data_IF_724587077581
#
_entry.id   IF_724587077581
#
_cell.length_a   1.000
_cell.length_b   1.000
_cell.length_c   1.000
_cell.angle_alpha   90.00
_cell.angle_beta   90.00
_cell.angle_gamma   90.00
#
_symmetry.space_group_name_H-M   'P 1'
#
loop_
_entity.id
_entity.type
_entity.pdbx_description
1 polymer ?
#
# COMPACT_ATOMS: atom_id res chain seq x y z
N UNK A 1 4.29 -5.19 30.69
CA UNK A 1 5.17 -6.51 29.72
C UNK A 1 5.31 -6.13 28.78
N UNK A 2 6.78 -6.52 28.52
CA UNK A 2 7.98 -6.17 27.04
C UNK A 2 7.37 -7.10 26.54
N UNK A 3 7.35 -6.36 25.02
CA UNK A 3 6.94 -7.39 24.12
C UNK A 3 8.03 -6.36 22.81
N UNK A 4 7.99 -7.80 21.82
CA UNK A 4 8.57 -7.31 20.66
C UNK A 4 7.86 -6.76 19.48
N UNK A 5 7.96 -6.50 18.17
CA UNK A 5 6.96 -6.53 17.11
C UNK A 5 7.45 -6.14 16.16
N UNK A 6 7.29 -6.98 15.07
CA UNK A 6 8.09 -6.22 13.74
C UNK A 6 7.52 -6.10 12.55
N UNK A 7 7.78 -5.13 11.64
CA UNK A 7 6.90 -5.12 10.43
C UNK A 7 7.94 -4.95 9.68
N UNK A 8 7.68 -4.85 8.20
CA UNK A 8 8.79 -5.02 6.92
C UNK A 8 7.77 -4.25 6.01
N UNK A 9 9.14 -4.06 5.09
CA UNK A 9 9.22 -2.68 4.09
C UNK A 9 9.84 -2.99 2.78
N UNK A 10 9.88 -2.51 2.01
CA UNK A 10 10.19 -2.78 0.60
C UNK A 10 10.78 -1.72 -0.56
N UNK A 11 11.96 -1.54 -1.34
CA UNK A 11 12.16 -0.42 -2.33
C UNK A 11 11.36 -0.14 -3.21
N UNK A 12 10.82 0.37 -4.10
CA UNK A 12 10.14 0.53 -5.17
C UNK A 12 10.54 -0.40 -6.21
N UNK A 13 11.88 -0.88 -6.26
CA UNK A 13 12.70 -1.31 -7.28
C UNK A 13 12.53 -3.20 -6.75
N UNK A 14 12.08 -3.58 -5.58
CA UNK A 14 11.27 -5.19 -5.20
C UNK A 14 10.58 -5.37 -6.39
N UNK A 15 10.63 -7.00 -6.66
CA UNK A 15 9.97 -7.11 -7.70
C UNK A 15 8.17 -6.98 -7.75
N UNK A 16 8.12 -7.55 -6.57
CA UNK A 16 6.15 -6.97 -6.15
C UNK A 16 6.30 -5.64 -6.34
N UNK A 17 6.25 -5.03 -5.72
CA UNK A 17 6.58 -3.61 -5.74
C UNK A 17 6.50 -2.60 -7.23
N UNK A 18 7.88 -3.24 -7.99
CA UNK A 18 7.69 -2.99 -9.27
C UNK A 18 6.33 -3.42 -10.18
N UNK A 19 5.34 -4.59 -9.89
CA UNK A 19 4.50 -4.99 -10.48
C UNK A 19 2.88 -3.75 -9.87
N UNK A 20 3.65 -3.87 -8.61
CA UNK A 20 2.32 -3.05 -8.03
C UNK A 20 2.02 -1.30 -8.83
N UNK A 21 3.31 -1.19 -8.85
CA UNK A 21 3.79 0.41 -9.63
C UNK A 21 3.55 0.37 -10.77
N UNK A 22 3.65 -0.61 -11.96
CA UNK A 22 3.29 -0.82 -12.85
C UNK A 22 1.84 -0.55 -13.28
N UNK A 23 1.23 -1.43 -12.32
CA UNK A 23 -0.44 -1.86 -12.55
C UNK A 23 -1.20 -0.13 -11.94
N UNK A 24 -1.06 0.16 -10.76
CA UNK A 24 -0.98 1.47 -10.59
C UNK A 24 -1.07 2.56 -11.96
N UNK A 25 0.13 2.53 -12.27
CA UNK A 25 0.21 3.53 -13.32
C UNK A 25 -0.45 3.53 -14.51
N UNK A 26 -0.60 2.17 -15.05
CA UNK A 26 -1.79 1.69 -16.00
C UNK A 26 -2.98 2.44 -15.45
N UNK A 27 -3.27 2.32 -14.53
CA UNK A 27 -5.12 2.36 -13.88
C UNK A 27 -4.80 4.13 -14.00
N UNK A 28 -4.14 4.97 -13.29
CA UNK A 28 -3.92 6.20 -13.75
C UNK A 28 -3.32 7.02 -15.16
N UNK A 29 -3.50 5.88 -15.84
CA UNK A 29 -3.43 6.16 -17.30
C UNK A 29 -4.53 6.49 -17.96
N UNK A 30 -5.08 5.39 -17.53
CA UNK A 30 -7.04 4.83 -17.86
C UNK A 30 -7.48 6.60 -17.55
N UNK A 31 -7.61 6.92 -16.09
CA UNK A 31 -8.60 7.78 -15.67
C UNK A 31 -7.87 8.97 -15.42
N UNK A 32 -6.82 9.60 -16.18
CA UNK A 32 -6.47 10.76 -16.62
C UNK A 32 -7.41 11.32 -17.58
N UNK A 33 -7.97 9.89 -18.95
CA UNK A 33 -8.45 10.61 -19.98
C UNK A 33 -10.15 9.88 -19.89
N UNK A 34 -10.38 9.18 -19.41
CA UNK A 34 -11.51 8.73 -19.11
C UNK A 34 -11.40 8.02 -17.17
N UNK A 35 -12.24 9.30 -16.44
CA UNK A 35 -12.65 8.84 -15.02
C UNK A 35 -13.73 7.72 -14.63
N UNK A 36 -14.19 7.31 -16.25
CA UNK A 36 -15.29 6.27 -15.80
C UNK A 36 -14.52 4.69 -15.89
N UNK A 37 -13.36 4.78 -16.38
CA UNK A 37 -12.55 3.59 -16.55
C UNK A 37 -12.93 2.74 -15.44
N UNK A 38 -13.07 1.20 -15.70
CA UNK A 38 -13.29 0.06 -15.26
C UNK A 38 -11.60 -0.68 -15.59
N UNK A 39 -11.04 -0.91 -14.16
CA UNK A 39 -9.63 -1.55 -14.44
C UNK A 39 -9.69 -2.61 -13.45
N UNK A 40 -9.21 -3.63 -13.84
CA UNK A 40 -8.06 -4.47 -12.97
C UNK A 40 -7.69 -4.99 -14.00
N UNK A 41 -5.59 -4.75 -13.15
CA UNK A 41 -4.92 -4.89 -14.42
C UNK A 41 -3.98 -5.48 -13.19
N UNK A 42 -3.13 -6.66 -13.25
CA UNK A 42 -2.46 -7.31 -13.07
C UNK A 42 -0.97 -7.04 -13.88
N UNK A 43 0.43 -7.36 -13.25
CA UNK A 43 1.57 -7.27 -13.26
C UNK A 43 2.82 -8.74 -12.59
N UNK A 44 2.83 -9.29 -13.83
CA UNK A 44 4.18 -10.52 -13.67
C UNK A 44 5.78 -9.74 -13.95
N UNK A 45 6.38 -9.57 -13.24
CA UNK A 45 7.74 -9.55 -13.68
C UNK A 45 8.75 -10.95 -13.35
N UNK A 46 9.00 -11.07 -14.55
CA UNK A 46 10.52 -12.33 -14.47
C UNK A 46 11.36 -11.86 -15.29
N UNK A 47 12.65 -12.70 -15.07
CA UNK A 47 13.74 -12.39 -15.65
C UNK A 47 13.65 -11.76 -17.39
N UNK A 48 13.95 -11.11 -17.60
CA UNK A 48 13.82 -9.62 -18.65
C UNK A 48 12.65 -9.83 -19.43
N UNK A 49 11.05 -10.31 -18.90
CA UNK A 49 9.92 -10.28 -19.18
C UNK A 49 8.82 -9.13 -18.28
N UNK A 50 7.80 -8.94 -18.89
CA UNK A 50 6.88 -8.17 -17.76
C UNK A 50 5.76 -8.56 -18.86
N UNK A 51 4.97 -9.18 -18.04
CA UNK A 51 3.53 -9.36 -18.49
C UNK A 51 2.23 -8.86 -17.64
N UNK A 52 1.95 -8.24 -18.83
CA UNK A 52 0.49 -7.46 -18.01
C UNK A 52 -1.27 -8.46 -18.34
N UNK A 53 -1.63 -8.67 -17.59
CA UNK A 53 -2.73 -9.11 -17.64
C UNK A 53 -4.05 -8.37 -17.52
N UNK A 54 -5.42 -8.98 -17.03
CA UNK A 54 -6.79 -8.55 -16.77
C UNK A 54 -7.60 -7.67 -17.64
N UNK A 55 -8.85 -7.12 -16.96
CA UNK A 55 -9.33 -6.62 -17.81
C UNK A 55 -9.80 -4.67 -17.25
N UNK A 56 -9.95 -4.21 -18.91
CA UNK A 56 -10.44 -2.92 -18.78
C UNK A 56 -11.24 -2.20 -19.71
N UNK A 57 -12.19 -1.81 -19.05
CA UNK A 57 -13.21 -1.35 -19.89
C UNK A 57 -13.09 0.32 -19.96
N UNK A 58 -12.89 0.54 -20.63
CA UNK A 58 -12.85 2.45 -21.12
C UNK A 58 -12.77 2.99 -22.40
N UNK A 59 -13.06 4.14 -22.46
CA UNK A 59 -12.95 5.48 -23.95
C UNK A 59 -11.66 5.99 -24.14
N UNK A 60 -10.55 5.91 -23.15
CA UNK A 60 -9.32 5.81 -23.18
C UNK A 60 -8.81 4.83 -23.89
N UNK A 61 -7.97 5.57 -24.77
CA UNK A 61 -6.98 4.64 -25.78
C UNK A 61 -5.62 5.32 -24.97
N UNK A 62 -4.74 4.28 -24.30
CA UNK A 62 -3.59 4.35 -23.71
C UNK A 62 -2.47 3.45 -24.50
N UNK A 63 -1.29 3.90 -24.51
CA UNK A 63 0.22 3.11 -24.88
C UNK A 63 0.32 2.72 -23.82
N UNK A 64 0.21 1.14 -23.25
CA UNK A 64 0.46 0.53 -22.25
C UNK A 64 1.89 0.29 -22.08
N UNK A 65 2.44 -0.23 -23.13
CA UNK A 65 4.13 -0.55 -23.34
C UNK A 65 4.80 0.77 -23.17
N UNK A 66 4.22 1.86 -23.35
CA UNK A 66 5.17 3.12 -22.99
C UNK A 66 5.17 3.43 -21.09
N UNK A 67 3.92 3.41 -20.62
CA UNK A 67 3.46 3.57 -19.50
C UNK A 67 4.65 2.77 -18.62
N UNK A 68 4.61 1.08 -19.04
CA UNK A 68 5.78 0.09 -18.05
C UNK A 68 7.06 0.58 -18.63
N UNK A 69 7.16 1.12 -19.88
CA UNK A 69 9.03 1.20 -19.85
C UNK A 69 9.19 2.31 -18.75
N UNK A 70 8.53 3.69 -18.66
CA UNK A 70 8.44 4.92 -18.17
C UNK A 70 8.77 4.48 -16.85
N UNK A 71 8.00 3.40 -16.07
CA UNK A 71 8.24 3.31 -14.80
C UNK A 71 9.53 2.44 -14.39
N UNK A 72 9.57 2.00 -15.36
CA UNK A 72 11.00 0.14 -15.06
C UNK A 72 12.25 1.81 -15.11
N UNK A 73 12.35 3.05 -16.20
CA UNK A 73 13.26 3.25 -16.48
C UNK A 73 13.24 4.04 -14.73
N UNK A 74 11.97 4.85 -14.11
CA UNK A 74 11.89 6.00 -13.42
C UNK A 74 12.51 5.16 -11.82
N UNK A 75 12.03 3.69 -11.77
CA UNK A 75 12.49 2.88 -10.77
C UNK A 75 14.14 3.17 -10.76
N UNK A 76 14.75 3.03 -12.14
CA UNK A 76 16.37 2.72 -12.61
C UNK A 76 16.93 1.31 -12.64
N UNK A 77 15.87 0.98 -13.37
CA UNK A 77 16.22 -0.51 -14.12
C UNK A 77 16.36 0.18 -15.44
N UNK A 78 17.86 0.39 -15.60
CA UNK A 78 17.99 1.06 -17.09
C UNK A 78 19.72 0.82 -17.36
N UNK A 79 19.57 -0.90 -16.99
CA UNK A 79 21.16 -1.22 -17.30
C UNK A 79 20.78 -2.45 -17.31
N UNK A 80 21.23 -3.06 -18.72
CA UNK A 80 21.32 -4.69 -18.88
C UNK A 80 21.65 -5.69 -18.37
N UNK A 81 22.76 -5.58 -17.06
CA UNK A 81 23.48 -6.21 -16.28
C UNK A 81 22.24 -6.27 -15.14
N UNK A 82 20.95 -5.71 -14.89
CA UNK A 82 20.25 -5.78 -13.90
C UNK A 82 18.80 -6.46 -14.24
N UNK A 83 19.09 -7.24 -15.41
CA UNK A 83 18.05 -8.50 -16.15
C UNK A 83 17.16 -6.90 -16.71
N UNK A 84 16.65 -6.45 -16.24
CA UNK A 84 15.29 -6.25 -16.39
C UNK A 84 16.23 -4.26 -17.20
N UNK A 85 15.95 -4.30 -18.41
CA UNK A 85 16.41 -2.55 -18.94
C UNK A 85 14.86 -2.37 -19.45
N UNK A 86 14.36 -0.69 -19.18
CA UNK A 86 13.45 -0.28 -19.67
C UNK A 86 13.49 -0.01 -21.55
N UNK A 87 14.75 0.12 -22.10
CA UNK A 87 14.84 -0.41 -23.93
C UNK A 87 14.32 -1.51 -24.20
N UNK A 88 15.02 -2.49 -23.59
CA UNK A 88 15.38 -4.08 -24.07
C UNK A 88 14.29 -4.97 -23.58
N UNK A 89 13.96 -4.93 -22.16
CA UNK A 89 12.97 -5.90 -21.87
C UNK A 89 11.91 -5.98 -22.64
N UNK A 90 11.52 -7.13 -22.43
CA UNK A 90 9.96 -8.30 -23.20
C UNK A 90 8.82 -7.74 -22.59
N UNK A 91 7.79 -7.31 -22.97
CA UNK A 91 6.49 -6.72 -22.64
C UNK A 91 5.66 -7.31 -23.25
N UNK A 92 4.98 -8.19 -22.42
CA UNK A 92 3.64 -9.09 -23.32
C UNK A 92 2.03 -8.59 -22.73
N UNK A 93 1.40 -8.21 -23.28
CA UNK A 93 0.24 -7.12 -23.06
C UNK A 93 -1.01 -8.23 -23.24
N UNK A 94 -2.33 -8.72 -22.33
CA UNK A 94 -3.06 -9.54 -22.40
C UNK A 94 -4.23 -8.96 -21.88
N UNK A 95 -5.09 -7.80 -22.27
CA UNK A 95 -6.23 -6.88 -21.87
C UNK A 95 -7.32 -7.48 -22.08
N UNK A 96 -8.28 -7.89 -22.09
CA UNK A 96 -9.26 -8.42 -22.16
C UNK A 96 -10.25 -6.82 -21.82
N UNK A 97 -11.80 -7.21 -22.45
CA UNK A 97 -12.83 -6.54 -21.68
C UNK A 97 -13.60 -7.19 -20.26
N UNK A 98 -14.45 -6.78 -19.83
CA UNK A 98 -15.02 -7.44 -18.29
C UNK A 98 -16.02 -8.06 -18.87
N UNK A 99 -16.46 -8.77 -17.95
CA UNK A 99 -17.57 -9.96 -18.63
C UNK A 99 -18.96 -8.84 -18.50
N UNK A 100 -20.14 -9.57 -19.44
CA UNK A 100 -20.66 -8.47 -18.98
C UNK A 100 -22.11 -9.35 -18.05
N UNK A 101 -21.60 -10.43 -17.73
CA UNK A 101 -22.25 -11.28 -16.57
C UNK A 101 -21.69 -10.77 -14.90
N UNK A 102 -20.57 -10.12 -15.09
CA UNK A 102 -20.34 -9.38 -13.80
C UNK A 102 -20.82 -7.72 -13.80
N UNK A 103 -20.55 -7.15 -15.25
CA UNK A 103 -21.18 -5.94 -15.07
C UNK A 103 -23.00 -5.53 -14.83
N UNK A 104 -23.93 -6.89 -14.97
CA UNK A 104 -25.20 -6.71 -14.77
C UNK A 104 -25.32 -6.74 -13.47
N UNK A 105 -24.53 -7.66 -12.54
CA UNK A 105 -24.80 -7.96 -11.13
C UNK A 105 -24.42 -6.72 -10.30
N UNK A 106 -23.53 -5.54 -10.74
CA UNK A 106 -22.89 -4.10 -10.25
C UNK A 106 -23.36 -3.03 -10.77
N UNK A 107 -23.83 -2.77 -11.74
CA UNK A 107 -24.45 -1.72 -12.45
C UNK A 107 -26.06 -1.59 -11.67
N UNK A 108 -26.93 -2.13 -11.41
CA UNK A 108 -28.18 -1.99 -10.13
C UNK A 108 -27.74 -2.83 -8.92
N UNK A 109 -27.67 -1.93 -8.13
CA UNK A 109 -28.07 -2.88 -6.54
C UNK A 109 -29.19 -3.83 -6.56
N UNK A 110 -28.86 -4.74 -5.48
CA UNK A 110 -29.90 -5.70 -4.91
C UNK A 110 -31.32 -4.19 -4.41
N UNK A 111 -30.86 -3.56 -3.78
CA UNK A 111 -32.05 -2.93 -3.30
C UNK A 111 -32.65 -1.88 -4.03
N UNK A 112 -31.96 -1.47 -5.32
CA UNK A 112 -32.67 -0.98 -6.61
C UNK A 112 -33.33 -1.40 -7.18
N UNK A 113 -33.23 -2.81 -7.44
CA UNK A 113 -34.39 -3.51 -8.27
C UNK A 113 -35.23 -4.18 -6.90
N UNK A 114 -35.21 -4.04 -6.11
CA UNK A 114 -36.48 -4.27 -4.81
C UNK A 114 -37.45 -3.16 -4.93
N UNK A 115 -37.07 -1.99 -5.20
CA UNK A 115 -37.84 -0.63 -5.33
C UNK A 115 -37.00 0.48 -4.19
N UNK A 116 -35.91 0.20 -3.58
CA UNK A 116 -35.61 1.10 -2.66
C UNK A 116 -35.26 2.42 -3.73
N UNK A 117 -35.22 3.48 -3.16
CA UNK A 117 -34.76 4.88 -3.80
C UNK A 117 -33.32 4.77 -3.55
N UNK A 118 -32.49 3.97 -3.57
CA UNK A 118 -31.05 3.80 -4.01
C UNK A 118 -30.60 3.75 -5.22
N UNK A 119 -30.25 4.69 -5.68
CA UNK A 119 -29.81 4.68 -6.72
C UNK A 119 -28.25 4.27 -6.92
N UNK A 120 -27.96 3.45 -6.48
CA UNK A 120 -26.22 3.13 -6.04
C UNK A 120 -25.99 1.73 -7.23
N UNK A 121 -24.66 1.93 -7.37
CA UNK A 121 -23.83 0.54 -7.82
C UNK A 121 -23.99 -0.20 -6.59
N UNK A 122 -23.72 -1.77 -6.97
CA UNK A 122 -23.70 -2.60 -5.46
C UNK A 122 -22.34 -2.99 -5.42
N UNK A 123 -22.17 -3.40 -4.27
CA UNK A 123 -20.77 -4.09 -4.44
C UNK A 123 -19.89 -4.71 -5.39
N UNK A 124 -19.09 -3.99 -5.96
CA UNK A 124 -18.20 -5.56 -7.53
C UNK A 124 -17.53 -6.35 -6.25
N UNK A 125 -17.57 -6.95 -5.21
CA UNK A 125 -17.55 -8.05 -4.86
C UNK A 125 -18.15 -8.46 -3.47
N UNK A 126 -17.90 -9.73 -3.18
CA UNK A 126 -17.88 -9.82 -1.39
C UNK A 126 -16.85 -9.70 -1.26
N UNK A 127 -16.75 -9.55 0.38
CA UNK A 127 -15.42 -9.50 1.16
C UNK A 127 -15.59 -9.01 2.30
N UNK A 128 -14.37 -8.78 2.85
CA UNK A 128 -14.45 -7.50 4.30
C UNK A 128 -12.77 -7.30 4.11
N UNK A 129 -13.36 -6.07 4.77
CA UNK A 129 -11.86 -4.47 4.42
C UNK A 129 -11.92 -4.01 5.95
N UNK A 130 -10.18 -3.51 6.32
CA UNK A 130 -9.49 -3.39 7.67
C UNK A 130 -9.51 -2.11 7.65
N UNK A 131 -9.49 -1.31 8.45
CA UNK A 131 -8.94 0.31 8.71
C UNK A 131 -8.27 -0.13 10.27
N UNK A 132 -7.38 0.40 10.02
CA UNK A 132 -6.48 0.72 11.60
C UNK A 132 -5.98 1.98 11.58
N UNK A 133 -6.10 2.45 13.03
CA UNK A 133 -5.01 3.64 13.36
C UNK A 133 -4.81 3.74 14.76
N UNK A 134 -3.90 4.44 15.17
CA UNK A 134 -2.96 4.22 16.45
C UNK A 134 -2.75 6.08 16.78
N UNK A 135 -2.17 5.94 17.86
CA UNK A 135 -1.52 7.25 18.26
C UNK A 135 -0.19 7.11 18.23
N UNK A 136 0.30 6.43 18.33
CA UNK A 136 2.16 5.95 18.08
C UNK A 136 2.87 6.83 17.45
N UNK A 137 2.18 7.43 16.07
CA UNK A 137 2.91 8.45 15.55
C UNK A 137 2.12 9.33 15.35
N UNK A 138 2.77 10.67 14.57
CA UNK A 138 1.83 11.89 13.39
C UNK A 138 1.10 11.56 12.32
N UNK A 139 1.14 10.16 11.88
CA UNK A 139 0.60 9.81 10.93
C UNK A 139 -0.69 8.71 11.56
N UNK A 140 -0.65 8.72 12.43
CA UNK A 140 -1.75 7.77 13.29
C UNK A 140 -1.53 6.50 12.81
N UNK A 141 -0.15 6.21 12.75
CA UNK A 141 0.34 4.48 12.15
C UNK A 141 0.93 3.53 13.40
N UNK A 142 1.11 2.39 13.17
CA UNK A 142 2.06 1.74 14.21
C UNK A 142 3.50 2.16 13.59
N UNK A 143 4.05 1.84 14.61
CA UNK A 143 5.58 2.98 14.82
C UNK A 143 6.58 1.99 13.63
N UNK A 144 6.03 0.60 14.16
CA UNK A 144 7.39 -0.58 13.40
C UNK A 144 6.99 -0.29 11.72
N UNK A 145 5.88 -0.09 11.13
CA UNK A 145 5.60 -0.02 9.79
C UNK A 145 6.23 1.85 9.27
N UNK A 146 5.96 1.90 10.42
CA UNK A 146 6.17 3.85 9.63
C UNK A 146 7.80 4.26 9.48
N UNK A 147 8.27 3.48 10.46
CA UNK A 147 10.26 2.94 10.34
C UNK A 147 10.56 2.34 9.24
N UNK A 148 9.68 1.34 8.71
CA UNK A 148 9.82 0.17 7.88
C UNK A 148 10.33 0.90 6.77
N UNK A 149 8.88 1.56 6.24
CA UNK A 149 8.50 2.50 5.35
C UNK A 149 9.50 3.95 5.18
N UNK A 150 9.45 4.44 6.01
CA UNK A 150 10.23 5.66 5.82
C UNK A 150 12.13 5.21 5.83
N UNK A 151 12.37 3.93 6.15
CA UNK A 151 13.51 3.78 5.75
C UNK A 151 13.59 3.04 4.25
N UNK A 152 12.59 2.37 3.97
CA UNK A 152 12.70 1.96 2.49
C UNK A 152 12.79 2.85 1.38
N UNK A 153 12.13 4.20 1.84
CA UNK A 153 11.90 5.13 1.32
C UNK A 153 13.56 6.02 1.06
N UNK A 154 14.15 5.93 2.55
CA UNK A 154 15.31 6.81 2.42
C UNK A 154 16.25 6.25 2.13
N UNK A 155 16.59 4.62 1.34
CA UNK A 155 17.34 3.97 0.76
C UNK A 155 17.13 4.32 -0.57
N UNK A 156 15.76 4.32 -1.12
CA UNK A 156 15.63 4.71 -2.58
C UNK A 156 16.10 6.47 -2.70
N UNK A 157 16.08 7.23 -1.75
CA UNK A 157 16.13 8.30 -2.07
C UNK A 157 18.14 8.76 -2.07
N UNK A 158 18.34 8.08 -1.16
CA UNK A 158 20.24 8.22 -1.02
C UNK A 158 20.56 7.57 -2.29
N UNK A 159 20.10 6.68 -3.25
CA UNK A 159 20.02 5.84 -4.49
C UNK A 159 19.81 6.86 -5.31
N UNK A 160 19.15 7.68 -5.50
CA UNK A 160 18.79 8.53 -6.59
C UNK A 160 19.12 9.68 -7.01
N UNK A 161 19.66 10.22 -5.42
CA UNK A 161 20.44 11.05 -5.08
C UNK A 161 21.76 11.24 -5.27
N UNK A 162 22.27 9.64 -5.17
CA UNK A 162 23.97 9.60 -5.73
C UNK A 162 24.58 10.36 -4.04
N UNK A 163 23.82 9.96 -3.36
CA UNK A 163 25.09 9.65 -2.01
C UNK A 163 25.33 8.48 -1.68
N UNK A 164 24.54 7.03 -2.28
CA UNK A 164 25.41 6.38 -2.30
C UNK A 164 25.08 5.72 -3.64
N UNK A 165 25.84 5.45 -4.57
CA UNK A 165 25.96 5.77 -5.59
C UNK A 165 26.16 4.24 -6.67
N UNK A 166 26.30 3.52 -5.19
CA UNK A 166 26.39 1.80 -5.73
C UNK A 166 25.49 1.36 -5.22
N UNK A 167 24.26 1.25 -4.80
CA UNK A 167 23.06 0.81 -4.64
C UNK A 167 22.21 0.77 -5.90
N UNK A 168 21.61 -0.57 -5.97
CA UNK A 168 20.43 -0.63 -6.68
C UNK A 168 19.27 -0.75 -6.09
N UNK A 169 17.87 -1.05 -7.42
CA UNK A 169 16.68 -0.62 -7.10
C UNK A 169 16.30 -1.57 -6.00
N UNK A 170 16.76 -2.92 -5.70
CA UNK A 170 15.78 -3.56 -4.96
C UNK A 170 16.79 -3.58 -3.62
N UNK A 171 15.71 -3.34 -2.54
CA UNK A 171 15.97 -3.83 -1.61
C UNK A 171 14.55 -3.84 -0.47
N UNK A 172 15.20 -4.38 0.77
CA UNK A 172 14.09 -4.94 2.25
C UNK A 172 14.69 -4.34 3.29
N UNK A 173 13.96 -3.91 4.00
CA UNK A 173 13.86 -3.21 5.34
C UNK A 173 12.98 -4.02 6.67
N UNK A 174 13.34 -4.75 7.12
CA UNK A 174 12.81 -4.82 8.63
C UNK A 174 12.96 -4.05 9.73
N UNK A 175 11.85 -3.57 10.91
CA UNK A 175 12.11 -2.78 12.47
C UNK A 175 11.59 -3.36 13.09
N UNK A 176 12.02 -3.75 14.07
CA UNK A 176 11.58 -4.35 15.76
C UNK A 176 11.80 -3.35 16.19
N UNK A 177 10.47 -3.30 17.01
CA UNK A 177 10.09 -2.31 17.84
C UNK A 177 10.35 -2.83 19.28
N UNK A 178 10.84 -2.35 20.32
CA UNK A 178 10.27 -2.80 21.78
C UNK A 178 9.29 -1.92 22.15
N UNK A 179 7.72 -2.86 22.86
CA UNK A 179 6.88 -2.09 23.65
C UNK A 179 7.03 -2.59 25.13
N UNK A 180 6.44 -1.53 25.64
CA UNK A 180 6.40 -1.60 27.64
C UNK A 180 5.37 -1.08 27.60
N UNK A 181 4.52 -2.12 28.52
CA UNK A 181 2.74 -1.77 28.45
C UNK A 181 1.69 -1.33 27.21
N UNK A 182 2.36 -1.35 26.21
CA UNK A 182 1.82 -1.41 24.55
C UNK A 182 2.34 0.23 24.05
N UNK A 183 2.91 0.89 24.63
CA UNK A 183 3.57 2.11 24.12
C UNK A 183 5.21 1.60 23.70
N UNK A 184 5.17 2.14 22.49
CA UNK A 184 6.96 2.10 22.22
C UNK A 184 7.81 2.29 22.64
N UNK A 185 9.01 1.82 22.99
CA UNK A 185 10.30 2.19 24.32
C UNK A 185 11.13 2.66 23.30
N UNK A 186 11.54 1.39 22.54
CA UNK A 186 13.24 1.64 21.26
C UNK A 186 13.21 0.50 20.24
N UNK A 187 14.31 0.57 19.43
CA UNK A 187 14.07 -0.13 18.08
C UNK A 187 14.87 -1.05 18.98
N UNK A 188 14.48 -2.54 18.85
CA UNK A 188 15.54 -3.02 18.99
C UNK A 188 16.61 -3.72 18.07
N UNK A 189 16.06 -4.11 16.86
CA UNK A 189 16.67 -4.39 15.38
C UNK A 189 16.31 -3.89 13.85
N UNK A 190 17.21 -3.50 13.58
CA UNK A 190 17.40 -3.15 12.10
C UNK A 190 18.24 -3.68 11.50
N UNK A 191 16.92 -4.28 10.15
CA UNK A 191 17.69 -5.27 9.13
C UNK A 191 17.70 -4.46 7.91
N UNK A 192 18.67 -4.59 7.01
CA UNK A 192 18.51 -4.14 5.56
C UNK A 192 19.07 -4.91 4.57
N UNK A 193 18.46 -5.29 4.01
CA UNK A 193 18.29 -6.03 2.74
C UNK A 193 19.31 -5.00 1.53
N UNK A 194 20.02 -4.46 1.09
CA UNK A 194 20.44 -3.66 -0.36
C UNK A 194 20.84 -4.30 -1.24
N UNK A 195 20.44 -3.77 -2.75
CA UNK A 195 21.03 -4.30 -3.69
C UNK A 195 22.26 -3.02 -3.90
N UNK A 196 22.82 -4.19 -4.54
CA UNK A 196 24.58 -3.27 -4.40
C UNK A 196 25.40 -3.27 -5.97
N UNK A 197 26.20 -2.81 -6.62
CA UNK A 197 27.23 -3.18 -7.50
C UNK A 197 28.23 -4.34 -7.13
N UNK A 198 29.00 -5.10 -7.69
CA UNK A 198 29.52 -5.96 -7.52
C UNK A 198 31.25 -6.01 -6.91
N UNK A 199 31.86 -4.83 -7.33
CA UNK A 199 33.38 -5.00 -5.90
C UNK A 199 32.67 -4.13 -4.82
N UNK A 200 31.95 -4.14 -4.20
CA UNK A 200 31.68 -2.86 -3.03
C UNK A 200 31.82 -3.84 -1.91
N UNK A 201 33.19 -3.20 -0.80
CA UNK A 201 33.24 -3.58 0.37
C UNK A 201 31.65 -3.28 1.06
N UNK A 202 31.64 -4.80 1.81
CA UNK A 202 30.34 -4.88 2.59
C UNK A 202 30.45 -3.88 4.11
N UNK A 203 31.87 -3.53 4.38
CA UNK A 203 31.95 -2.70 5.83
C UNK A 203 32.07 -1.76 5.46
N UNK A 204 32.09 -1.31 4.17
CA UNK A 204 31.95 -0.06 3.58
C UNK A 204 29.99 0.31 3.33
N UNK A 205 29.52 -0.59 3.04
CA UNK A 205 27.91 -0.44 2.25
C UNK A 205 27.43 -0.52 3.92
N UNK A 206 28.00 -1.31 5.34
CA UNK A 206 27.35 -1.36 6.65
C UNK A 206 27.79 0.32 7.23
N UNK A 207 28.27 0.81 7.09
CA UNK A 207 28.64 1.91 8.07
C UNK A 207 27.71 3.28 6.63
N UNK A 208 27.78 2.99 5.35
CA UNK A 208 27.08 4.29 4.50
C UNK A 208 25.51 4.07 4.74
N UNK A 209 25.02 2.84 4.94
CA UNK A 209 23.54 2.79 5.44
C UNK A 209 23.36 2.78 6.66
N UNK A 210 24.31 2.52 7.86
CA UNK A 210 23.91 2.98 9.04
C UNK A 210 24.00 4.91 9.02
N UNK A 211 24.63 5.11 8.25
CA UNK A 211 24.92 6.79 8.39
C UNK A 211 23.84 7.22 8.48
N UNK A 212 23.62 7.09 6.50
CA UNK A 212 22.68 8.22 5.70
C UNK A 212 21.42 7.60 5.35
N UNK A 213 21.13 6.30 6.03
CA UNK A 213 19.63 6.12 5.94
C UNK A 213 19.06 5.64 7.40
N UNK A 214 19.84 4.98 8.64
CA UNK A 214 19.00 4.74 9.59
C UNK A 214 19.38 5.56 10.51
N UNK A 215 20.72 6.37 10.90
CA UNK A 215 20.62 7.63 11.71
C UNK A 215 19.89 8.79 11.28
N UNK A 216 19.78 8.84 10.30
CA UNK A 216 18.59 10.03 9.55
C UNK A 216 17.23 9.83 9.80
N UNK A 217 16.67 8.61 9.77
CA UNK A 217 15.33 8.34 9.62
C UNK A 217 15.08 7.97 11.29
N UNK A 218 15.90 6.85 11.73
CA UNK A 218 15.52 6.75 13.11
C UNK A 218 15.36 7.88 14.28
N UNK A 219 14.48 8.47 15.09
CA UNK A 219 14.95 9.21 16.24
C UNK A 219 15.65 9.02 16.98
N UNK A 220 16.76 9.33 17.46
CA UNK A 220 17.95 9.14 18.83
C UNK A 220 17.24 8.64 19.52
N UNK A 221 15.90 9.12 20.19
CA UNK A 221 15.34 8.74 21.35
C UNK A 221 15.07 6.64 21.50
N UNK A 222 14.68 6.87 19.86
CA UNK A 222 14.32 5.18 19.80
C UNK A 222 15.66 4.35 19.81
N UNK A 223 16.81 4.80 19.65
CA UNK A 223 18.55 3.85 19.20
C UNK A 223 19.17 4.09 20.44
N UNK A 224 19.74 3.24 21.22
CA UNK A 224 20.65 2.40 21.85
C UNK A 224 21.56 1.77 21.45
N UNK A 225 22.65 1.46 22.72
CA UNK A 225 23.85 0.72 22.75
C UNK A 225 23.48 -0.91 22.33
N UNK A 226 22.36 -1.28 22.71
CA UNK A 226 21.52 -2.55 22.36
C UNK A 226 20.88 -2.58 21.25
N UNK A 227 21.13 -1.42 20.56
CA UNK A 227 20.00 -2.02 19.21
C UNK A 227 20.89 -2.27 18.00
N UNK A 228 20.61 -3.48 17.62
CA UNK A 228 21.23 -4.78 16.31
C UNK A 228 20.68 -3.99 14.83
N UNK A 229 22.21 -4.40 14.35
CA UNK A 229 21.66 -3.52 13.02
C UNK A 229 22.41 -5.14 12.09
N UNK A 230 21.41 -5.38 11.21
CA UNK A 230 22.01 -6.60 10.36
C UNK A 230 21.89 -5.57 8.68
N UNK A 231 23.18 -5.32 8.26
CA UNK A 231 22.81 -5.06 6.69
C UNK A 231 23.45 -5.89 5.59
N UNK A 232 22.71 -6.12 4.86
CA UNK A 232 23.43 -7.18 3.90
C UNK A 232 23.36 -8.44 4.53
N UNK A 233 22.93 -9.24 6.19
CA UNK A 233 23.60 -10.25 6.56
C UNK A 233 23.90 -11.71 6.09
N UNK A 234 23.61 -11.85 4.79
CA UNK A 234 23.81 -12.87 3.88
C UNK A 234 25.29 -12.70 2.82
N UNK A 235 25.37 -11.58 3.33
CA UNK A 235 26.69 -10.54 2.33
C UNK A 235 26.46 -10.01 0.87
N UNK A 236 26.79 -10.20 -0.15
CA UNK A 236 26.47 -10.39 -1.70
C UNK A 236 25.15 -9.87 -2.06
N UNK A 237 24.73 -9.03 -2.58
CA UNK A 237 23.38 -8.43 -2.52
C UNK A 237 23.36 -7.92 -3.78
N UNK A 238 24.25 -8.51 -5.37
CA UNK A 238 24.57 -8.01 -6.37
C UNK A 238 23.26 -8.18 -7.42
N UNK A 239 22.74 -9.83 -7.34
CA UNK A 239 21.49 -10.12 -8.24
C UNK A 239 20.37 -9.90 -7.21
N UNK A 240 19.27 -8.86 -7.95
CA UNK A 240 18.22 -8.51 -7.34
C UNK A 240 17.37 -8.09 -8.52
N UNK A 241 16.03 -7.69 -7.67
CA UNK A 241 15.21 -7.59 -8.77
C UNK A 241 14.17 -8.74 -9.43
N UNK A 242 13.92 -8.46 -10.51
CA UNK A 242 13.06 -9.87 -11.25
C UNK A 242 14.52 -10.68 -11.85
N UNK A 243 15.61 -10.64 -12.02
CA UNK A 243 16.66 -11.32 -12.34
C UNK A 243 16.72 -12.32 -11.21
N UNK A 244 16.55 -11.64 -9.87
CA UNK A 244 16.54 -12.69 -9.03
C UNK A 244 15.75 -13.53 -8.27
N UNK A 245 14.69 -12.79 -8.62
CA UNK A 245 13.08 -13.07 -7.40
C UNK A 245 11.58 -12.67 -8.53
N UNK A 246 10.72 -13.60 -8.69
CA UNK A 246 9.78 -12.92 -9.85
C UNK A 246 8.61 -12.12 -8.76
N UNK A 247 8.33 -10.93 -9.51
CA UNK A 247 6.84 -10.17 -8.71
C UNK A 247 6.16 -10.30 -9.59
N UNK A 248 4.72 -9.94 -8.57
CA UNK A 248 3.52 -10.02 -8.95
C UNK A 248 2.84 -9.21 -7.79
N UNK A 249 1.60 -8.46 -9.23
CA UNK A 249 0.79 -7.30 -8.15
C UNK A 249 -0.13 -8.01 -7.09
N UNK A 250 0.34 -7.54 -6.14
CA UNK A 250 -1.06 -7.89 -4.82
C UNK A 250 0.02 -8.31 -4.27
N UNK A 251 1.09 -8.80 -4.31
CA UNK A 251 1.56 -10.07 -3.13
C UNK A 251 2.55 -9.32 -1.58
N UNK A 252 2.56 -7.95 -1.52
CA UNK A 252 2.90 -7.11 -0.58
C UNK A 252 1.61 -6.14 0.35
N UNK A 253 0.83 -7.02 0.13
CA UNK A 253 -0.65 -6.41 1.11
C UNK A 253 -0.52 -6.10 2.63
N UNK A 254 0.95 -6.72 3.02
CA UNK A 254 0.80 -6.05 4.05
C UNK A 254 1.86 -4.97 4.61
N UNK A 255 2.60 -5.61 3.73
CA UNK A 255 3.43 -3.91 3.44
C UNK A 255 2.34 -2.62 3.20
N UNK A 256 1.46 -3.02 1.98
CA UNK A 256 0.96 -1.67 1.87
C UNK A 256 -0.20 -1.32 2.92
N UNK A 257 -0.46 -1.79 4.07
CA UNK A 257 -1.29 -1.72 5.10
C UNK A 257 -0.50 -1.07 6.48
N UNK A 258 -0.67 -2.45 7.30
CA UNK A 258 -0.37 -2.32 8.74
C UNK A 258 1.02 -2.70 9.47
N UNK A 259 1.69 -3.60 8.74
CA UNK A 259 2.95 -4.07 8.96
C UNK A 259 2.16 -5.59 9.96
N UNK A 260 1.12 -5.86 9.71
CA UNK A 260 1.11 -7.19 10.28
C UNK A 260 -0.01 -6.38 11.91
N UNK A 261 0.08 -5.28 12.24
CA UNK A 261 -0.71 -4.80 13.12
C UNK A 261 -2.03 -4.80 13.03
N UNK A 262 -2.86 -5.07 12.29
CA UNK A 262 -3.80 -4.93 12.40
C UNK A 262 -4.32 -6.56 11.20
N UNK A 263 -5.70 -6.48 11.67
CA UNK A 263 -6.30 -7.81 10.53
C UNK A 263 -5.75 -7.20 8.82
N UNK A 264 -6.20 -7.93 8.10
CA UNK A 264 -6.25 -7.89 6.29
C UNK A 264 -7.01 -8.76 6.00
N UNK A 265 -8.43 -7.79 4.85
CA UNK A 265 -9.52 -9.09 4.19
C UNK A 265 -8.61 -9.87 3.08
N UNK A 266 -7.45 -9.93 3.18
CA UNK A 266 -6.81 -10.79 1.39
C UNK A 266 -6.94 -10.41 0.22
N UNK A 267 -7.36 -8.61 0.38
CA UNK A 267 -7.91 -8.17 -0.91
C UNK A 267 -6.71 -7.31 -1.32
N UNK A 268 -6.18 -7.31 -2.31
CA UNK A 268 -5.14 -6.43 -2.97
C UNK A 268 -5.34 -5.35 -3.74
N UNK A 269 -4.47 -3.85 -3.23
CA UNK A 269 -5.53 -2.72 -3.90
C UNK A 269 -4.73 -2.54 -5.16
N UNK A 270 -3.76 -2.63 -6.00
CA UNK A 270 -2.64 -2.26 -6.68
C UNK A 270 -2.97 -2.20 -8.14
N UNK A 271 -3.50 -1.81 -8.57
CA UNK A 271 -4.59 -2.15 -10.56
C UNK A 271 -5.78 -2.56 -10.49
N UNK A 272 -6.45 -2.17 -9.47
CA UNK A 272 -8.01 -1.97 -9.27
C UNK A 272 -8.24 -0.69 -9.11
N UNK A 273 -9.89 -0.38 -9.71
CA UNK A 273 -10.09 0.87 -9.82
C UNK A 273 -11.29 1.05 -8.63
N UNK A 274 -11.57 2.26 -8.39
CA UNK A 274 -12.20 2.45 -7.24
C UNK A 274 -13.67 1.53 -6.89
N UNK A 275 -14.04 1.06 -8.07
CA UNK A 275 -15.35 0.44 -7.93
C UNK A 275 -14.98 -1.25 -7.03
N UNK A 276 -13.81 -1.47 -7.14
CA UNK A 276 -13.72 -2.73 -6.31
C UNK A 276 -13.34 -2.29 -4.71
N UNK A 277 -14.65 -2.86 -4.46
CA UNK A 277 -14.25 -2.67 -2.83
C UNK A 277 -13.24 -3.13 -1.62
N UNK A 278 -12.51 -3.86 -1.96
CA UNK A 278 -11.06 -4.50 -1.73
C UNK A 278 -10.18 -3.13 -1.44
N UNK A 279 -10.14 -2.18 -2.09
CA UNK A 279 -9.52 -0.75 -2.67
C UNK A 279 -10.13 0.34 -1.92
N UNK A 280 -11.38 1.19 -1.82
CA UNK A 280 -12.34 1.70 -2.19
C UNK A 280 -12.64 1.48 -0.55
N UNK A 281 -13.42 0.63 0.29
CA UNK A 281 -13.74 0.11 1.62
C UNK A 281 -12.48 0.60 2.21
N UNK A 282 -11.52 -0.24 1.87
CA UNK A 282 -10.31 -0.05 2.76
C UNK A 282 -9.84 0.76 3.08
N UNK A 283 -9.50 1.87 1.79
CA UNK A 283 -9.39 3.10 2.36
C UNK A 283 -10.51 3.78 3.07
N UNK A 284 -11.81 3.83 2.95
CA UNK A 284 -12.81 4.43 3.93
C UNK A 284 -12.50 3.82 5.56
N UNK A 285 -12.68 2.63 5.75
CA UNK A 285 -12.29 1.97 7.23
C UNK A 285 -10.96 2.33 7.51
N UNK A 286 -9.70 2.39 6.57
CA UNK A 286 -8.36 3.76 7.43
C UNK A 286 -8.99 5.04 7.54
N UNK A 287 -9.99 5.44 6.78
CA UNK A 287 -10.39 7.18 7.15
C UNK A 287 -11.26 7.11 8.58
N UNK A 288 -12.20 6.54 8.59
CA UNK A 288 -13.01 6.13 9.78
C UNK A 288 -12.05 5.82 11.16
N UNK A 289 -10.96 5.05 11.06
CA UNK A 289 -10.30 4.60 12.35
C UNK A 289 -9.29 5.16 12.75
N UNK A 290 -8.83 6.21 11.28
CA UNK A 290 -7.97 7.24 11.86
C UNK A 290 -9.01 8.45 12.61
N UNK A 291 -9.95 8.88 11.87
CA UNK A 291 -10.92 10.04 12.52
C UNK A 291 -11.44 9.43 14.21
N UNK A 292 -11.83 8.42 14.22
CA UNK A 292 -12.22 8.08 15.69
C UNK A 292 -10.59 8.21 16.57
N UNK A 293 -9.36 8.16 16.28
CA UNK A 293 -8.30 8.34 17.24
C UNK A 293 -7.87 9.93 17.06
N UNK A 294 -8.22 10.27 15.82
CA UNK A 294 -7.62 11.61 15.81
C UNK A 294 -8.90 12.55 16.65
N UNK A 295 -9.72 12.44 16.68
CA UNK A 295 -10.94 13.15 17.23
C UNK A 295 -10.86 12.61 18.98
N UNK A 296 -10.04 11.63 19.58
CA UNK A 296 -10.04 10.96 20.55
C UNK A 296 -10.90 10.52 21.29
N UNK A 297 -11.85 9.44 20.45
CA UNK A 297 -12.97 8.47 20.91
C UNK A 297 -12.33 6.87 21.67
N UNK A 298 -10.63 7.37 20.93
CA UNK A 298 -10.42 5.71 21.43
C UNK A 298 -8.45 6.27 20.85
N UNK A 299 -7.60 5.67 21.58
CA UNK A 299 -6.03 5.40 21.40
C UNK A 299 -5.86 4.83 20.34
N UNK A 300 -6.15 3.53 20.13
CA UNK A 300 -6.35 2.61 18.43
C UNK A 300 -7.55 2.21 18.39
N UNK A 301 -7.78 2.11 17.32
CA UNK A 301 -9.19 1.62 16.26
C UNK A 301 -9.16 0.54 15.03
N UNK A 302 -9.40 -0.51 15.37
CA UNK A 302 -9.51 -1.17 14.27
C UNK A 302 -10.82 -0.97 13.62
N UNK A 303 -11.54 -0.81 12.09
CA UNK A 303 -12.62 -1.36 11.90
C UNK A 303 -13.06 -2.15 10.82
N UNK A 304 -13.90 -2.88 10.87
CA UNK A 304 -14.01 -4.02 9.64
C UNK A 304 -15.53 -3.39 8.94
N UNK A 305 -15.46 -3.30 7.48
CA UNK A 305 -16.11 -3.35 6.59
C UNK A 305 -16.61 -4.46 5.97
N UNK A 306 -17.83 -4.71 5.38
CA UNK A 306 -17.74 -6.26 5.18
C UNK A 306 -19.64 -5.92 4.06
N UNK A 307 -19.24 -6.33 3.05
CA UNK A 307 -19.92 -6.26 1.48
C UNK A 307 -20.22 -7.71 1.13
N UNK A 308 -21.35 -7.49 0.72
CA UNK A 308 -22.02 -8.98 -1.04
C UNK A 308 -21.44 -8.56 -1.66
N UNK A 309 -21.54 -9.54 -3.21
CA UNK A 309 -21.68 -9.01 -4.00
C UNK A 309 -23.11 -8.25 -4.96
N UNK A 310 -23.11 -7.02 -5.40
CA UNK A 310 -24.74 -6.43 -6.07
C UNK A 310 -25.00 -6.09 -4.97
N UNK A 311 -24.64 -5.86 -3.68
CA UNK A 311 -25.16 -5.68 -2.40
C UNK A 311 -24.52 -4.10 -2.20
N UNK A 312 -25.50 -2.77 -1.95
CA UNK A 312 -24.97 -1.66 -1.98
C UNK A 312 -24.25 -1.17 -0.59
N UNK A 313 -25.41 -1.63 0.38
CA UNK A 313 -24.87 -1.25 1.87
C UNK A 313 -23.81 -2.28 2.56
N UNK A 314 -22.92 -2.04 3.19
CA UNK A 314 -22.51 -3.24 3.77
C UNK A 314 -23.39 -3.89 4.65
N UNK A 315 -22.73 -5.49 4.50
CA UNK A 315 -23.42 -6.21 5.59
C UNK A 315 -23.19 -5.88 6.87
N UNK A 316 -22.23 -5.69 7.15
CA UNK A 316 -21.64 -5.26 8.60
C UNK A 316 -20.75 -4.58 8.86
N UNK A 317 -20.88 -3.98 10.19
CA UNK A 317 -19.54 -2.91 10.90
C UNK A 317 -19.16 -3.26 11.70
N UNK A 318 -17.89 -3.58 12.06
CA UNK A 318 -17.27 -3.70 13.05
C UNK A 318 -16.40 -3.01 13.73
N UNK A 319 -16.01 -2.67 14.72
CA UNK A 319 -15.40 -1.47 15.84
C UNK A 319 -14.37 -2.31 16.89
N UNK A 320 -13.15 -2.54 16.83
CA UNK A 320 -12.49 -2.83 18.31
C UNK A 320 -11.75 -1.39 18.38
N UNK A 321 -11.89 -1.21 19.85
CA UNK A 321 -10.84 0.07 20.26
C UNK A 321 -9.77 -0.42 21.65
N UNK A 322 -10.44 -2.10 21.30
CA UNK A 322 -8.79 -2.71 22.10
C UNK A 322 -8.65 -2.03 23.63
N UNK A 323 -10.05 -1.79 24.18
CA UNK A 323 -10.19 -1.03 25.70
C UNK A 323 -10.01 0.03 25.67
N UNK A 324 -9.74 0.95 24.55
CA UNK A 324 -8.99 2.68 24.72
C UNK A 324 -10.26 3.78 24.44
N UNK A 325 -10.80 2.86 24.16
CA UNK A 325 -12.24 4.19 23.95
C UNK A 325 -12.57 5.24 25.25
N UNK A 326 -13.22 6.15 24.66
CA UNK A 326 -13.54 7.16 25.76
C UNK A 326 -14.92 7.54 26.11
N UNK A 327 -15.92 7.13 24.99
CA UNK A 327 -17.17 6.79 24.56
C UNK A 327 -17.53 5.28 24.49
N UNK A 328 -18.76 4.78 24.04
CA UNK A 328 -19.18 3.62 23.91
C UNK A 328 -19.02 3.16 22.27
N UNK A 329 -18.40 2.14 22.35
CA UNK A 329 -18.41 1.60 20.67
C UNK A 329 -19.63 1.44 20.02
N UNK A 330 -20.50 1.41 20.35
CA UNK A 330 -21.76 1.46 19.78
C UNK A 330 -22.14 3.15 19.66
N UNK A 331 -22.13 4.36 20.76
CA UNK A 331 -21.99 5.43 20.05
C UNK A 331 -21.33 5.88 19.22
N UNK A 332 -19.74 4.97 18.81
CA UNK A 332 -18.94 5.71 17.61
C UNK A 332 -19.57 5.12 16.85
N UNK A 333 -19.96 3.40 16.48
CA UNK A 333 -20.70 3.35 15.43
C UNK A 333 -21.76 4.62 15.39
N UNK A 334 -22.79 4.84 15.91
CA UNK A 334 -23.90 5.92 15.36
C UNK A 334 -22.79 6.53 14.76
N UNK A 335 -22.26 7.50 15.33
CA UNK A 335 -21.73 8.82 14.53
C UNK A 335 -21.01 8.34 13.29
N UNK A 336 -20.50 6.96 12.86
CA UNK A 336 -19.82 6.52 11.47
C UNK A 336 -21.08 6.45 10.44
N UNK A 337 -22.33 6.23 11.34
CA UNK A 337 -23.03 5.86 10.41
C UNK A 337 -23.85 6.81 9.72
N UNK A 338 -24.38 8.33 10.87
CA UNK A 338 -24.95 9.43 11.03
C UNK A 338 -23.98 9.93 9.67
N UNK A 339 -22.14 9.82 9.70
CA UNK A 339 -21.31 10.88 9.19
C UNK A 339 -21.38 10.13 7.76
N UNK A 340 -21.26 8.94 7.62
CA UNK A 340 -20.77 8.96 6.03
C UNK A 340 -21.68 8.07 5.59
N UNK A 341 -22.06 7.67 3.78
CA UNK A 341 -22.42 6.64 3.28
C UNK A 341 -20.84 5.83 2.63
N UNK A 342 -21.61 4.61 3.08
CA UNK A 342 -20.75 3.80 3.04
C UNK A 342 -21.34 2.65 1.58
N UNK A 343 -22.02 3.01 1.20
CA UNK A 343 -22.30 2.55 -0.58
C UNK A 343 -20.82 2.42 -0.97
N UNK A 344 -20.57 2.00 -1.86
CA UNK A 344 -19.15 2.05 -3.43
C UNK A 344 -19.59 3.45 -4.04
N UNK A 345 -20.80 3.81 -4.42
CA UNK A 345 -20.99 5.03 -4.32
C UNK A 345 -20.30 5.99 -3.79
N UNK A 346 -21.21 5.81 -2.74
CA UNK A 346 -21.21 7.15 -1.83
C UNK A 346 -18.99 7.34 -0.88
N UNK A 347 -18.79 6.39 -1.11
CA UNK A 347 -17.25 6.22 -0.99
C UNK A 347 -16.18 6.61 -1.52
N UNK A 348 -16.83 6.01 -2.97
CA UNK A 348 -15.87 7.13 -4.27
C UNK A 348 -16.05 8.43 -4.39
N UNK A 349 -17.22 8.86 -4.06
CA UNK A 349 -17.25 10.37 -4.16
C UNK A 349 -16.93 10.94 -3.10
N UNK A 350 -17.12 10.23 -1.48
CA UNK A 350 -16.36 11.26 -0.34
C UNK A 350 -15.16 11.30 -0.32
N UNK A 351 -14.45 10.03 -1.10
CA UNK A 351 -12.88 10.39 -1.15
C UNK A 351 -12.22 11.02 -2.32
N UNK A 352 -13.31 11.04 -3.54
CA UNK A 352 -13.05 11.22 -4.67
C UNK A 352 -11.78 10.53 -5.65
N UNK A 353 -12.20 9.06 -5.08
CA UNK A 353 -11.43 8.04 -6.13
C UNK A 353 -11.84 8.16 -7.35
N UNK A 354 -12.54 8.77 -8.30
CA UNK A 354 -12.21 8.84 -9.47
C UNK A 354 -11.03 9.61 -10.23
N UNK A 355 -10.04 10.20 -9.59
CA UNK A 355 -8.76 10.99 -9.90
C UNK A 355 -7.71 10.34 -9.84
N UNK A 356 -6.63 10.22 -10.85
CA UNK A 356 -4.99 9.66 -10.87
C UNK A 356 -4.59 10.18 -9.93
N UNK A 357 -4.42 8.98 -8.48
CA UNK A 357 -3.99 9.33 -7.35
C UNK A 357 -3.04 7.73 -6.93
N UNK A 358 -3.74 6.97 -7.65
CA UNK A 358 -3.15 5.44 -7.47
C UNK A 358 -1.44 5.27 -7.49
N UNK A 359 -0.94 5.79 -8.36
CA UNK A 359 0.39 5.95 -8.37
C UNK A 359 1.13 6.34 -7.14
N UNK A 360 0.57 7.69 -6.80
CA UNK A 360 1.22 7.59 -5.81
C UNK A 360 1.38 7.01 -4.26
N UNK A 361 0.19 6.13 -4.07
CA UNK A 361 0.11 5.16 -3.21
C UNK A 361 0.82 4.06 -2.94
N UNK A 362 1.48 3.69 -4.03
CA UNK A 362 2.23 2.18 -3.92
C UNK A 362 3.14 1.26 -3.52
N UNK A 363 3.90 2.69 -3.65
CA UNK A 363 5.35 2.50 -2.73
C UNK A 363 5.32 2.89 -1.57
N UNK A 364 5.63 2.39 -0.26
CA UNK A 364 6.17 2.49 1.00
C UNK A 364 4.39 3.13 2.13
N UNK A 365 3.67 1.82 1.87
CA UNK A 365 2.46 1.90 2.10
C UNK A 365 1.59 2.80 1.67
N UNK A 366 0.26 2.19 1.80
CA UNK A 366 -1.25 3.28 0.97
C UNK A 366 -1.70 4.47 1.87
N UNK A 367 -1.00 3.86 3.35
CA UNK A 367 -1.42 5.06 4.63
C UNK A 367 -0.44 5.81 5.59
N UNK A 368 -1.10 6.79 5.91
CA UNK A 368 0.05 7.55 6.24
C UNK A 368 0.69 8.96 5.72
N UNK A 369 -0.08 8.87 4.47
CA UNK A 369 0.24 10.00 3.36
C UNK A 369 -0.67 10.96 3.61
N UNK A 370 0.26 12.52 3.97
CA UNK A 370 -0.88 13.44 4.07
C UNK A 370 -1.25 14.01 3.34
N UNK A 371 -1.18 13.75 1.98
CA UNK A 371 -1.82 13.98 1.25
C UNK A 371 -3.19 12.94 0.02
N UNK A 372 -3.38 12.56 0.51
CA UNK A 372 -4.21 11.08 0.19
C UNK A 372 -5.71 11.77 1.14
N UNK A 373 -7.01 11.54 0.34
CA UNK A 373 -7.81 12.01 0.91
C UNK A 373 -8.73 11.02 2.06
N UNK A 374 -7.77 10.12 2.29
CA UNK A 374 -8.28 9.20 3.21
C UNK A 374 -7.78 9.51 4.35
N UNK A 375 -6.37 10.26 4.59
CA UNK A 375 -6.06 10.79 5.43
C UNK A 375 -6.29 12.16 6.19
N UNK A 376 -7.46 12.90 5.50
CA UNK A 376 -7.55 13.66 6.22
C UNK A 376 -7.98 13.52 7.45
N UNK A 377 -7.97 14.76 8.33
CA UNK A 377 -8.65 14.86 9.65
C UNK A 377 -10.10 15.71 9.48
N UNK A 378 -11.42 15.19 10.49
CA UNK A 378 -12.34 15.70 10.42
C UNK A 378 -13.08 15.84 11.36
N UNK A 379 -14.37 16.53 11.76
CA UNK A 379 -14.71 16.84 12.86
C UNK A 379 -15.76 15.39 12.86
N UNK A 380 -16.05 14.62 14.00
CA UNK A 380 -16.66 13.70 13.82
C UNK A 380 -17.94 13.81 15.43
#
# INVERSE_FOLDING_TARGET
MRKLFTSESVTEGHPDKLCDYISDSILDAFLKIDKKSRVACETVAGKGEIFITGEISSKANVDIEKVVREVIKEIGYDNEKLDIDYKTCKININISKQSPDISQGVDISFEAKKGEKLKSEGAGDQGLMFGYACDETEEFMPLAITLAHKLSKRLTDVRKQNIINYLRPDGKVQVTVEYEDGVPLRVETVVVSSQHEENIDLDKLKRDIIENVINVVIPKRFLDENTKYYINPTGRFVIGGPLGDSGLTGRKIIVDTYGGYARHGGGAFSGKDATKVDRSASYMARHIAKNVVANRYAKKCEIELSYAIGVAKPISIYIDTFGTNTIPEEEIISKINEKFDLTPRGIINYLNLETPIYRKTTNYGHFGKKDLPWERIIKM
#
